data_IF_898363364628
#
_entry.id   IF_898363364628
#
_cell.length_a   1.000
_cell.length_b   1.000
_cell.length_c   1.000
_cell.angle_alpha   90.00
_cell.angle_beta   90.00
_cell.angle_gamma   90.00
#
_symmetry.space_group_name_H-M   'P 1'
#
loop_
_entity.id
_entity.type
_entity.pdbx_description
1 polymer ?
#
# COMPACT_ATOMS: atom_id res chain seq x y z
N UNK A 1 25.15 6.73 6.14
CA UNK A 1 24.93 5.37 5.67
C UNK A 1 23.58 5.20 6.59
N UNK A 2 22.78 6.32 7.33
CA UNK A 2 21.47 5.92 7.68
C UNK A 2 20.42 5.28 7.25
N UNK A 3 20.50 5.16 5.85
CA UNK A 3 19.15 4.98 4.75
C UNK A 3 19.71 2.90 4.75
N UNK A 4 20.74 2.78 4.95
CA UNK A 4 20.52 1.36 4.69
C UNK A 4 20.46 0.58 5.86
N UNK A 5 20.82 1.04 7.29
CA UNK A 5 20.20 0.76 8.29
C UNK A 5 18.31 0.72 8.51
N UNK A 6 17.87 1.68 7.84
CA UNK A 6 16.27 1.66 8.10
C UNK A 6 15.86 0.43 7.05
N UNK A 7 16.69 0.07 5.63
CA UNK A 7 15.94 -1.08 5.24
C UNK A 7 15.95 -1.77 5.94
N UNK A 8 16.85 -2.79 6.62
CA UNK A 8 16.95 -3.59 7.37
C UNK A 8 16.12 -3.67 8.45
N UNK A 9 15.74 -3.12 9.51
CA UNK A 9 14.96 -2.50 10.80
C UNK A 9 13.73 -2.56 10.33
N UNK A 10 13.05 -2.03 8.88
CA UNK A 10 11.69 -1.78 8.68
C UNK A 10 11.01 -2.76 7.81
N UNK A 11 11.50 -3.86 8.11
CA UNK A 11 10.92 -5.34 6.91
C UNK A 11 9.25 -4.81 7.17
N UNK A 12 8.72 -5.04 5.71
CA UNK A 12 7.29 -4.50 5.40
C UNK A 12 6.38 -6.08 5.75
N UNK A 13 5.68 -6.02 6.89
CA UNK A 13 4.81 -7.15 6.91
C UNK A 13 3.31 -7.73 6.69
N UNK A 14 2.70 -6.61 6.34
CA UNK A 14 1.36 -6.26 5.90
C UNK A 14 1.14 -4.92 4.96
N UNK A 15 0.26 -4.90 4.36
CA UNK A 15 -0.38 -3.91 3.23
C UNK A 15 -2.26 -4.10 3.24
N UNK A 16 -2.41 -2.99 3.96
CA UNK A 16 -3.84 -2.65 3.35
C UNK A 16 -4.39 -1.78 2.78
N UNK A 17 -4.95 -1.61 1.42
CA UNK A 17 -5.54 -1.37 0.62
C UNK A 17 -6.51 -0.14 0.87
N UNK A 18 -6.89 1.25 0.75
CA UNK A 18 -7.82 1.74 1.19
C UNK A 18 -8.26 2.51 0.21
N UNK A 19 -9.97 2.25 0.00
CA UNK A 19 -10.69 3.06 -1.09
C UNK A 19 -10.59 4.34 -0.75
N UNK A 20 -9.97 5.45 -1.51
CA UNK A 20 -10.41 6.79 -1.47
C UNK A 20 -11.70 7.02 -0.98
N UNK A 21 -12.44 6.59 -1.92
CA UNK A 21 -14.28 6.93 -1.28
C UNK A 21 -14.44 6.99 -0.34
N UNK A 22 -13.94 6.15 0.69
CA UNK A 22 -13.73 5.36 2.32
C UNK A 22 -13.00 6.53 3.45
N UNK A 23 -11.92 6.84 2.91
CA UNK A 23 -11.25 7.72 3.64
C UNK A 23 -11.91 9.46 3.51
N UNK A 24 -12.13 10.01 5.19
CA UNK A 24 -12.09 11.01 5.29
C UNK A 24 -11.14 11.65 6.33
N UNK A 25 -10.29 12.13 5.57
CA UNK A 25 -8.90 12.91 6.64
C UNK A 25 -10.00 14.31 6.97
N UNK A 26 -8.69 14.34 8.25
CA UNK A 26 -9.22 15.76 8.27
C UNK A 26 -8.43 17.69 7.76
N UNK A 27 -7.19 16.87 6.89
CA UNK A 27 -6.75 18.19 6.41
C UNK A 27 -6.65 17.65 4.81
N UNK A 28 -6.74 18.96 3.89
CA UNK A 28 -5.85 18.64 2.34
C UNK A 28 -4.93 17.77 2.63
N UNK A 29 -4.56 16.59 1.51
CA UNK A 29 -3.77 15.69 1.27
C UNK A 29 -2.22 16.82 0.24
N UNK A 30 -2.91 17.69 -0.33
CA UNK A 30 -2.13 18.73 -0.96
C UNK A 30 -1.54 19.37 -0.45
N UNK A 31 -0.85 19.08 0.52
CA UNK A 31 -0.44 20.43 2.00
C UNK A 31 0.93 19.45 1.82
N UNK A 32 2.00 20.05 1.72
CA UNK A 32 2.96 19.45 1.84
C UNK A 32 3.92 18.99 3.31
N UNK A 33 3.47 19.67 4.57
CA UNK A 33 3.48 20.07 5.53
C UNK A 33 3.14 18.78 6.26
N UNK A 34 2.15 17.90 6.26
CA UNK A 34 1.06 16.85 6.96
C UNK A 34 2.81 15.18 7.17
N UNK A 35 2.81 15.41 8.34
CA UNK A 35 3.59 14.15 8.27
C UNK A 35 3.08 13.21 9.52
N UNK A 36 2.36 13.20 10.06
CA UNK A 36 1.58 12.05 10.92
C UNK A 36 0.07 12.20 10.58
N UNK A 37 -0.59 11.09 11.11
CA UNK A 37 -2.16 11.27 11.33
C UNK A 37 -2.54 9.89 12.15
N UNK A 38 -3.68 10.37 12.93
CA UNK A 38 -3.87 9.19 13.91
C UNK A 38 -4.90 7.96 13.27
N UNK A 39 -4.26 7.15 13.97
CA UNK A 39 -5.18 5.70 13.24
C UNK A 39 -6.45 5.79 13.13
N UNK A 40 -7.44 6.54 14.26
CA UNK A 40 -8.52 6.51 14.31
C UNK A 40 -9.14 7.20 13.01
N UNK A 41 -8.35 8.21 12.35
CA UNK A 41 -8.92 8.37 10.59
C UNK A 41 -8.59 7.80 9.98
N UNK A 42 -8.29 6.18 9.91
CA UNK A 42 -8.22 5.48 9.13
C UNK A 42 -9.40 4.46 8.75
N UNK A 43 -10.14 4.28 7.53
CA UNK A 43 -11.06 3.41 7.33
C UNK A 43 -10.95 2.18 7.62
N UNK A 44 -11.60 0.67 7.81
CA UNK A 44 -11.85 -0.19 6.94
C UNK A 44 -11.20 -0.57 5.99
N UNK A 45 -10.27 -1.48 5.51
CA UNK A 45 -9.25 -1.83 4.49
C UNK A 45 -10.25 -2.41 3.58
N UNK A 46 -10.05 -2.07 2.09
CA UNK A 46 -10.81 -3.05 1.24
C UNK A 46 -10.39 -4.22 1.00
N UNK A 47 -9.29 -4.26 1.20
CA UNK A 47 -7.86 -5.45 1.20
C UNK A 47 -6.95 -5.48 2.07
N UNK A 48 -6.17 -6.52 2.40
CA UNK A 48 -5.47 -6.70 3.13
C UNK A 48 -4.53 -7.68 2.32
N UNK A 49 -3.21 -7.58 2.84
CA UNK A 49 -2.30 -8.96 2.28
C UNK A 49 -1.42 -8.92 3.48
N UNK A 50 -0.95 -10.30 3.97
CA UNK A 50 -0.22 -10.15 5.07
C UNK A 50 -0.58 -9.97 6.49
N UNK A 51 0.49 -9.49 7.15
CA UNK A 51 0.05 -9.09 8.37
C UNK A 51 -1.47 -7.82 8.64
N UNK A 52 -2.50 -8.19 9.69
CA UNK A 52 -3.56 -7.15 9.55
C UNK A 52 -3.41 -6.21 10.91
N UNK A 53 -2.65 -5.78 11.77
CA UNK A 53 -3.05 -5.89 13.25
C UNK A 53 -4.67 -5.24 13.34
N UNK A 54 -5.09 -4.70 12.69
CA UNK A 54 -6.40 -3.87 13.18
C UNK A 54 -7.59 -4.79 12.94
N UNK A 55 -7.07 -6.11 12.16
CA UNK A 55 -8.47 -7.20 11.46
C UNK A 55 -9.36 -6.31 11.14
N UNK A 56 -9.67 -5.71 10.55
CA UNK A 56 -10.57 -5.14 9.79
C UNK A 56 -9.94 -4.27 8.22
N UNK A 57 -10.22 -5.60 7.45
CA UNK A 57 -10.97 -5.93 5.79
C UNK A 57 -11.97 -6.65 5.00
N UNK A 58 -12.18 -5.61 4.44
CA UNK A 58 -13.69 -6.29 3.87
C UNK A 58 -12.51 -8.18 3.38
N UNK A 59 -11.63 -7.56 2.79
CA UNK A 59 -10.91 -9.01 1.74
C UNK A 59 -9.73 -8.74 2.42
N UNK A 60 -9.03 -10.22 2.85
CA UNK A 60 -7.92 -10.51 3.05
C UNK A 60 -7.26 -11.58 2.38
N UNK A 61 -5.73 -11.61 2.68
CA UNK A 61 -5.06 -12.95 1.95
C UNK A 61 -3.52 -13.07 2.49
N UNK A 62 -3.03 -14.18 3.14
CA UNK A 62 -1.95 -14.36 3.44
C UNK A 62 -1.05 -14.07 2.62
N UNK A 63 0.46 -13.75 2.62
CA UNK A 63 1.17 -13.61 1.50
C UNK A 63 2.62 -15.04 1.42
N UNK A 64 3.17 -15.03 0.49
CA UNK A 64 4.45 -15.99 0.67
C UNK A 64 5.49 -14.93 0.41
N UNK A 65 6.14 -15.39 1.39
CA UNK A 65 7.96 -14.38 1.42
C UNK A 65 8.08 -13.03 1.53
N UNK A 66 8.31 -12.04 1.55
CA UNK A 66 8.54 -10.79 1.53
C UNK A 66 7.66 -9.92 0.78
N UNK A 67 7.35 -8.93 0.96
CA UNK A 67 6.87 -7.60 0.31
C UNK A 67 7.65 -6.76 0.36
N UNK A 68 7.60 -6.58 -1.29
CA UNK A 68 8.72 -5.60 -1.21
C UNK A 68 8.36 -4.16 -2.18
N UNK A 69 8.53 -3.09 -1.49
CA UNK A 69 8.10 -1.56 -1.95
C UNK A 69 9.46 -0.81 -2.36
N UNK A 70 9.65 -0.58 -3.70
CA UNK A 70 10.31 0.16 -4.69
C UNK A 70 9.89 1.84 -4.40
N UNK A 71 10.78 2.79 -4.03
CA UNK A 71 10.17 4.31 -4.03
C UNK A 71 11.32 4.48 -5.17
N UNK A 72 10.78 5.73 -5.84
CA UNK A 72 11.34 6.42 -6.87
C UNK A 72 10.73 8.13 -6.81
N UNK A 73 11.81 8.64 -6.28
CA UNK A 73 11.40 10.25 -6.52
C UNK A 73 12.15 11.00 -7.73
N UNK A 74 10.83 11.67 -8.09
CA UNK A 74 10.73 12.44 -9.74
C UNK A 74 10.87 14.42 -9.01
N UNK A 75 11.68 14.80 -9.68
CA UNK A 75 11.35 16.62 -9.38
C UNK A 75 10.72 16.99 -10.28
N UNK A 76 9.90 18.03 -10.05
CA UNK A 76 9.23 18.78 -11.33
C UNK A 76 8.78 19.89 -10.87
N UNK A 77 8.48 20.85 -11.71
CA UNK A 77 8.20 22.35 -11.28
C UNK A 77 7.23 22.78 -10.05
N UNK A 78 6.59 21.84 -10.20
CA UNK A 78 5.51 21.38 -9.27
C UNK A 78 5.75 20.95 -7.87
N UNK A 79 6.88 20.39 -7.80
CA UNK A 79 7.40 19.71 -6.96
C UNK A 79 7.72 18.38 -6.49
N UNK A 80 8.18 17.72 -6.13
CA UNK A 80 8.33 16.11 -6.19
C UNK A 80 7.33 15.57 -5.89
N UNK A 81 7.45 14.20 -6.83
CA UNK A 81 6.47 13.06 -7.09
C UNK A 81 7.06 11.47 -6.72
N UNK A 82 6.46 11.15 -5.71
CA UNK A 82 7.43 9.83 -5.24
C UNK A 82 6.59 9.02 -5.65
N UNK A 83 7.14 7.79 -6.79
CA UNK A 83 6.13 6.55 -6.80
C UNK A 83 6.36 5.40 -6.13
N UNK A 84 5.81 4.62 -5.55
CA UNK A 84 5.91 3.45 -5.07
C UNK A 84 5.13 2.04 -5.94
N UNK A 85 6.13 1.35 -5.93
CA UNK A 85 5.77 -0.11 -6.19
C UNK A 85 5.73 -1.24 -5.32
N UNK A 86 4.75 -1.46 -4.85
CA UNK A 86 4.39 -2.54 -3.49
C UNK A 86 4.42 -3.84 -4.31
N UNK A 87 5.13 -4.69 -4.13
CA UNK A 87 4.85 -6.10 -4.87
C UNK A 87 5.16 -7.27 -3.77
N UNK A 88 4.20 -8.59 -3.93
CA UNK A 88 3.94 -9.79 -2.80
C UNK A 88 3.25 -10.83 -3.95
N UNK A 89 3.60 -12.02 -3.03
CA UNK A 89 3.13 -13.40 -3.83
C UNK A 89 2.14 -13.67 -2.91
N UNK A 90 0.62 -14.16 -3.58
CA UNK A 90 -0.32 -14.99 -2.41
C UNK A 90 -0.18 -16.44 -3.03
N UNK A 91 0.31 -17.09 -1.59
CA UNK A 91 0.64 -18.36 -1.96
C UNK A 91 -0.16 -19.57 -2.78
N UNK A 92 -1.63 -19.47 -3.04
CA UNK A 92 -2.19 -20.29 -3.82
C UNK A 92 -2.97 -19.05 -5.00
N UNK A 93 -3.06 -19.81 -6.04
CA UNK A 93 -4.27 -19.25 -6.99
C UNK A 93 -5.76 -19.02 -6.64
N UNK A 94 -6.12 -17.89 -6.07
CA UNK A 94 -7.72 -17.37 -5.78
C UNK A 94 -7.96 -16.23 -6.53
N UNK A 95 -9.37 -16.42 -6.24
CA UNK A 95 -9.98 -15.40 -7.07
C UNK A 95 -10.48 -13.83 -6.52
N UNK A 96 -9.66 -14.08 -4.59
CA UNK A 96 -9.89 -12.80 -4.43
C UNK A 96 -9.01 -11.81 -5.77
N UNK A 97 -7.66 -11.98 -5.32
CA UNK A 97 -7.47 -10.58 -6.39
C UNK A 97 -7.85 -10.17 -7.68
N UNK A 98 -7.81 -10.59 -8.37
CA UNK A 98 -8.79 -10.69 -9.29
C UNK A 98 -10.20 -9.77 -8.97
N UNK A 99 -10.74 -10.43 -8.18
CA UNK A 99 -11.81 -9.30 -7.88
C UNK A 99 -11.57 -8.03 -7.07
N UNK A 100 -10.16 -7.58 -6.60
CA UNK A 100 -10.13 -6.38 -6.35
C UNK A 100 -9.01 -5.99 -6.99
N UNK A 101 -9.21 -6.44 -8.25
CA UNK A 101 -8.29 -5.95 -9.30
C UNK A 101 -9.94 -4.60 -10.37
N UNK A 102 -11.03 -5.94 -10.19
CA UNK A 102 -11.82 -5.40 -10.58
C UNK A 102 -12.42 -4.42 -10.10
N UNK A 103 -12.51 -4.55 -8.73
CA UNK A 103 -13.43 -3.17 -7.73
C UNK A 103 -12.35 -2.13 -7.67
N UNK A 104 -10.94 -1.95 -7.81
CA UNK A 104 -10.46 -1.06 -8.23
C UNK A 104 -10.13 -0.28 -9.09
N UNK A 105 -10.71 -0.90 -10.59
CA UNK A 105 -10.75 -0.35 -11.77
C UNK A 105 -11.42 0.61 -11.52
N UNK A 106 -10.56 1.84 -12.08
CA UNK A 106 -10.79 3.49 -12.61
C UNK A 106 -11.23 4.21 -11.01
N UNK A 107 -10.47 3.60 -9.56
CA UNK A 107 -10.92 4.08 -8.77
C UNK A 107 -9.35 4.37 -8.25
N UNK A 108 -9.35 5.32 -7.37
CA UNK A 108 -8.42 5.61 -6.58
C UNK A 108 -8.45 5.11 -4.94
N UNK A 109 -7.32 4.78 -4.07
CA UNK A 109 -7.03 4.14 -3.26
C UNK A 109 -5.64 4.89 -2.67
N UNK A 110 -5.48 4.10 -1.47
CA UNK A 110 -4.74 5.14 -0.36
C UNK A 110 -3.62 3.15 -0.16
N UNK A 111 -2.76 3.23 0.35
CA UNK A 111 -1.85 2.10 1.58
C UNK A 111 -1.99 2.55 2.99
N UNK A 112 -1.95 1.71 3.58
CA UNK A 112 -0.95 1.35 4.65
C UNK A 112 -0.03 0.56 4.49
N UNK A 113 1.10 0.62 5.02
CA UNK A 113 2.42 -0.35 4.81
C UNK A 113 2.35 -0.33 6.60
N UNK A 114 2.53 -1.93 7.17
CA UNK A 114 2.75 -2.29 8.47
C UNK A 114 4.24 -2.64 8.28
N UNK A 115 4.68 -2.58 9.36
CA UNK A 115 6.02 -2.58 9.60
C UNK A 115 6.80 -3.76 11.03
N UNK A 116 7.62 -4.76 10.64
CA UNK A 116 7.97 -6.05 11.77
C UNK A 116 7.71 -4.92 13.41
N UNK A 117 8.22 -3.80 13.23
CA UNK A 117 8.86 -2.83 14.43
C UNK A 117 7.13 -2.29 15.16
N UNK A 118 6.58 -2.63 14.81
CA UNK A 118 4.76 -2.47 14.97
C UNK A 118 4.63 -0.97 14.62
N UNK A 119 5.16 -0.19 13.70
CA UNK A 119 4.72 0.99 13.32
C UNK A 119 4.08 0.81 11.79
N UNK A 120 3.36 1.78 11.55
CA UNK A 120 2.95 2.04 10.17
C UNK A 120 2.79 3.40 9.84
N UNK A 121 2.67 3.39 8.09
CA UNK A 121 2.82 4.82 7.85
C UNK A 121 1.67 4.60 6.38
N UNK A 122 1.16 5.79 5.88
CA UNK A 122 0.74 5.73 4.73
C UNK A 122 1.29 6.35 3.72
N UNK A 123 0.81 5.60 2.73
CA UNK A 123 0.91 5.77 1.47
C UNK A 123 -0.25 6.73 0.83
N UNK A 124 -0.20 8.14 0.12
CA UNK A 124 -1.46 8.39 0.15
C UNK A 124 -1.35 8.94 -2.02
N UNK A 125 -2.28 8.27 -2.32
CA UNK A 125 -2.10 8.46 -3.54
C UNK A 125 -2.77 9.27 -4.03
N UNK A 126 -2.27 10.16 -5.43
CA UNK A 126 -2.65 10.78 -5.89
C UNK A 126 -3.80 10.38 -7.10
N UNK A 127 -4.84 11.14 -7.26
CA UNK A 127 -5.67 10.82 -8.22
C UNK A 127 -5.19 10.47 -9.42
N UNK A 128 -5.82 9.21 -9.92
CA UNK A 128 -5.85 8.45 -11.26
C UNK A 128 -4.00 8.35 -11.52
N UNK A 129 -3.62 8.15 -10.35
CA UNK A 129 -2.34 7.42 -10.24
C UNK A 129 -2.08 5.98 -9.81
N UNK A 130 -3.39 5.66 -9.19
CA UNK A 130 -3.21 4.28 -8.87
C UNK A 130 -3.55 3.12 -9.26
N UNK A 131 -2.45 2.04 -9.33
CA UNK A 131 -3.04 0.94 -9.97
C UNK A 131 -2.56 -0.03 -9.44
N UNK A 132 -3.66 -1.03 -9.03
CA UNK A 132 -3.36 -2.47 -8.51
C UNK A 132 -3.63 -3.32 -9.65
N UNK A 133 -2.66 -4.41 -9.84
CA UNK A 133 -2.64 -5.36 -11.12
C UNK A 133 -2.31 -6.84 -9.91
N UNK A 134 -3.15 -8.05 -10.84
CA UNK A 134 -2.71 -9.30 -10.36
C UNK A 134 -2.44 -10.14 -11.01
N UNK A 135 -1.52 -11.05 -11.50
CA UNK A 135 -1.02 -12.34 -12.49
C UNK A 135 -1.49 -13.37 -11.87
N UNK A 136 -1.60 -14.41 -12.45
CA UNK A 136 -1.42 -15.86 -12.14
C UNK A 136 -0.32 -16.74 -12.48
N UNK A 137 0.24 -17.05 -11.60
CA UNK A 137 1.58 -18.14 -11.65
C UNK A 137 1.04 -19.42 -11.87
N UNK A 138 0.75 -20.32 -12.91
CA UNK A 138 0.51 -21.36 -12.78
C UNK A 138 1.40 -22.63 -13.14
N UNK A 139 1.32 -23.84 -12.81
CA UNK A 139 2.21 -24.96 -12.42
C UNK A 139 2.60 -25.37 -11.46
N UNK A 140 3.11 -26.21 -10.58
CA UNK A 140 3.13 -27.15 -9.71
C UNK A 140 3.00 -26.28 -8.38
N UNK A 141 3.92 -25.10 -8.48
CA UNK A 141 3.21 -24.44 -7.15
C UNK A 141 2.50 -23.05 -7.83
N UNK A 142 1.31 -23.38 -7.91
CA UNK A 142 0.57 -21.99 -8.53
C UNK A 142 0.16 -20.53 -7.03
N UNK A 143 0.29 -19.65 -7.61
CA UNK A 143 0.64 -18.34 -6.79
C UNK A 143 -0.51 -17.36 -7.64
N UNK A 144 -0.32 -16.23 -7.07
CA UNK A 144 -0.88 -14.98 -7.18
C UNK A 144 0.43 -13.72 -7.33
N UNK A 145 0.75 -13.37 -7.90
CA UNK A 145 1.44 -12.08 -8.13
C UNK A 145 1.17 -10.62 -7.71
N UNK A 146 0.76 -9.85 -7.08
CA UNK A 146 0.48 -8.34 -6.77
C UNK A 146 1.20 -8.00 -7.43
N UNK A 147 0.80 -6.32 -7.82
CA UNK A 147 1.76 -5.28 -8.10
C UNK A 147 1.03 -4.18 -7.99
N UNK A 148 1.16 -3.30 -6.87
CA UNK A 148 0.76 -1.92 -6.68
C UNK A 148 1.83 -0.58 -7.20
N UNK A 149 0.78 -0.23 -8.48
CA UNK A 149 1.60 1.17 -8.10
C UNK A 149 0.88 2.31 -7.59
N UNK A 150 1.39 3.53 -6.68
CA UNK A 150 0.77 4.88 -6.32
C UNK A 150 1.93 5.52 -6.67
N UNK A 151 1.41 6.76 -7.22
CA UNK A 151 2.22 7.91 -7.17
C UNK A 151 2.03 9.11 -5.65
N UNK A 152 2.53 9.80 -5.15
CA UNK A 152 2.22 10.38 -4.17
C UNK A 152 2.97 11.71 -4.26
N UNK A 153 2.21 12.68 -3.69
CA UNK A 153 2.94 13.94 -3.60
C UNK A 153 3.88 14.31 -1.94
N UNK A 154 3.87 12.94 -1.26
CA UNK A 154 4.54 13.34 0.11
C UNK A 154 5.46 11.41 -0.13
N UNK A 155 6.45 11.95 0.87
CA UNK A 155 6.62 10.53 1.68
C UNK A 155 5.37 9.85 2.27
N UNK A 156 5.87 8.67 2.88
CA UNK A 156 5.26 8.31 3.55
C UNK A 156 4.53 8.45 5.00
N UNK A 157 3.58 8.81 5.26
CA UNK A 157 2.90 9.48 6.03
C UNK A 157 3.18 8.63 7.62
N UNK A 158 3.09 8.84 9.01
CA UNK A 158 3.26 8.10 10.03
C UNK A 158 2.02 8.27 10.33
N UNK A 159 1.49 6.88 10.78
CA UNK A 159 0.41 6.76 11.38
C UNK A 159 0.89 6.92 13.53
N UNK A 160 -0.18 7.05 13.99
CA UNK A 160 0.05 7.32 14.65
C UNK A 160 -1.31 7.39 16.09
#
# INVERSE_FOLDING_TARGET
MSNYQDFITKDIVGVDVLKASDCHFPVPFNVPAIRSIPLSAMPTAYYNFGVNPNKNANYSDEVDGDIAIKSTNKQSVQGNIFTYDVTATIPSVSSIPDSIESGLYHQDFHLIIYFADGTSKLCYGLPNTTIFTSSDNLGSNSSNSIKITVQSMNKLIDII
#
